data_IF_185189228937
#
_entry.id   IF_185189228937
#
_cell.length_a   1.000
_cell.length_b   1.000
_cell.length_c   1.000
_cell.angle_alpha   90.00
_cell.angle_beta   90.00
_cell.angle_gamma   90.00
#
_symmetry.space_group_name_H-M   'P 1'
#
loop_
_entity.id
_entity.type
_entity.pdbx_description
1 polymer ?
#
# COMPACT_ATOMS: atom_id res chain seq x y z
N UNK A 1 26.29 -11.19 -24.42
CA UNK A 1 25.83 -10.13 -23.88
C UNK A 1 24.23 -8.86 -24.62
N UNK A 2 24.39 -9.12 -26.09
CA UNK A 2 23.70 -8.37 -26.74
C UNK A 2 22.25 -8.48 -26.33
N UNK A 3 21.58 -9.76 -26.11
CA UNK A 3 20.37 -10.00 -25.34
C UNK A 3 19.93 -9.14 -24.62
N UNK A 4 20.68 -9.11 -23.21
CA UNK A 4 20.31 -8.69 -22.01
C UNK A 4 20.50 -6.74 -22.52
N UNK A 5 21.32 -6.11 -23.00
CA UNK A 5 21.53 -4.59 -23.74
C UNK A 5 20.11 -4.53 -24.17
N UNK A 6 19.68 -5.25 -25.45
CA UNK A 6 17.98 -5.31 -25.90
C UNK A 6 17.07 -5.70 -25.02
N UNK A 7 17.03 -6.37 -23.49
CA UNK A 7 15.72 -6.19 -22.83
C UNK A 7 15.20 -5.21 -22.20
N UNK A 8 16.82 -4.67 -21.65
CA UNK A 8 17.47 -3.09 -20.90
C UNK A 8 16.73 -1.99 -21.97
N UNK A 9 16.72 -2.14 -23.36
CA UNK A 9 16.86 -1.17 -24.02
C UNK A 9 14.93 -0.81 -24.25
N UNK A 10 14.39 -1.99 -24.72
CA UNK A 10 12.89 -2.28 -24.06
C UNK A 10 12.49 -2.02 -23.14
N UNK A 11 12.69 -2.24 -21.95
CA UNK A 11 12.33 -1.26 -20.74
C UNK A 11 12.30 -0.04 -20.65
N UNK A 12 13.53 0.20 -21.12
CA UNK A 12 13.52 1.84 -20.59
C UNK A 12 12.43 2.56 -21.77
N UNK A 13 12.50 1.99 -23.34
CA UNK A 13 10.74 2.36 -23.94
C UNK A 13 9.87 2.12 -23.10
N UNK A 14 9.53 1.05 -22.15
CA UNK A 14 8.11 1.12 -22.02
C UNK A 14 7.65 1.95 -20.69
N UNK A 15 8.99 2.32 -20.04
CA UNK A 15 9.37 3.44 -19.03
C UNK A 15 8.84 4.35 -19.91
N UNK A 16 9.42 5.41 -20.36
CA UNK A 16 9.76 6.29 -21.12
C UNK A 16 8.06 6.91 -22.13
N UNK A 17 7.28 5.35 -22.46
CA UNK A 17 6.41 5.64 -23.10
C UNK A 17 4.72 5.84 -22.00
N UNK A 18 4.52 7.34 -21.83
CA UNK A 18 3.34 7.16 -21.20
C UNK A 18 2.37 6.71 -21.89
N UNK A 19 1.56 5.64 -20.94
CA UNK A 19 0.66 4.78 -21.82
C UNK A 19 -0.66 6.00 -21.67
N UNK A 20 -0.70 6.81 -22.81
CA UNK A 20 -1.54 7.93 -23.60
C UNK A 20 -2.92 7.60 -23.73
N UNK A 21 -3.47 6.99 -22.20
CA UNK A 21 -4.82 6.21 -22.06
C UNK A 21 -5.24 6.71 -20.53
N UNK A 22 -4.80 7.33 -19.85
CA UNK A 22 -5.16 8.94 -19.20
C UNK A 22 -5.60 9.76 -19.85
N UNK A 23 -6.11 10.02 -20.52
CA UNK A 23 -6.21 11.00 -21.26
C UNK A 23 -7.65 10.53 -21.73
N UNK A 24 -8.56 10.14 -21.68
CA UNK A 24 -9.95 10.64 -22.13
C UNK A 24 -11.15 10.56 -20.68
N UNK A 25 -11.56 12.56 -20.72
CA UNK A 25 -12.53 12.67 -20.26
C UNK A 25 -13.09 12.46 -18.66
N UNK A 26 -12.14 13.86 -18.34
CA UNK A 26 -12.41 14.75 -17.31
C UNK A 26 -13.85 15.26 -17.95
N UNK A 27 -15.49 14.73 -17.86
CA UNK A 27 -16.21 15.25 -17.70
C UNK A 27 -17.40 14.26 -17.37
N UNK A 28 -17.84 14.83 -16.15
CA UNK A 28 -18.99 14.00 -15.70
C UNK A 28 -19.00 12.79 -15.36
N UNK A 29 -17.99 12.49 -14.14
CA UNK A 29 -17.89 11.58 -13.76
C UNK A 29 -18.80 11.77 -12.42
N UNK A 30 -20.45 11.42 -12.32
CA UNK A 30 -21.09 10.98 -11.26
C UNK A 30 -19.77 10.07 -10.17
N UNK A 31 -20.17 10.73 -9.17
CA UNK A 31 -18.92 10.02 -7.99
C UNK A 31 -19.48 8.81 -7.56
N UNK A 32 -19.40 7.31 -8.55
CA UNK A 32 -19.21 6.30 -7.85
C UNK A 32 -18.40 6.45 -6.62
N UNK A 33 -18.72 5.98 -5.52
CA UNK A 33 -18.03 6.30 -4.23
C UNK A 33 -17.26 5.18 -4.23
N UNK A 34 -16.78 3.66 -5.16
CA UNK A 34 -16.51 2.75 -5.33
C UNK A 34 -15.16 2.66 -5.95
N UNK A 35 -14.78 3.89 -7.06
CA UNK A 35 -13.73 3.49 -7.40
C UNK A 35 -12.19 4.39 -6.64
N UNK A 36 -11.37 3.74 -6.24
CA UNK A 36 -9.86 4.54 -5.83
C UNK A 36 -9.43 4.78 -6.77
N UNK A 37 -8.93 6.32 -6.50
CA UNK A 37 -8.07 6.74 -7.78
C UNK A 37 -6.59 6.85 -7.52
N UNK A 38 -5.46 6.83 -8.54
CA UNK A 38 -4.68 6.19 -8.36
C UNK A 38 -3.51 7.56 -7.92
N UNK A 39 -4.17 8.47 -7.29
CA UNK A 39 -3.30 9.70 -6.39
C UNK A 39 -4.01 9.52 -5.12
N UNK A 40 -5.61 8.87 -4.73
CA UNK A 40 -5.60 8.58 -3.62
C UNK A 40 -5.97 7.09 -3.16
N UNK A 41 -5.40 6.46 -2.25
CA UNK A 41 -4.85 4.64 -1.84
C UNK A 41 -6.31 4.48 -0.90
N UNK A 42 -6.92 5.24 -0.52
CA UNK A 42 -8.27 5.26 0.03
C UNK A 42 -9.68 6.01 -0.31
N UNK A 43 -11.06 5.54 -0.13
CA UNK A 43 -12.02 6.18 -0.84
C UNK A 43 -12.51 7.32 0.58
N UNK A 44 -13.24 8.14 -0.39
CA UNK A 44 -13.79 9.42 0.69
C UNK A 44 -14.75 8.55 1.96
N UNK A 45 -15.19 7.49 1.42
CA UNK A 45 -15.87 6.61 2.62
C UNK A 45 -14.63 6.16 4.31
N UNK A 46 -13.85 6.18 3.62
CA UNK A 46 -12.29 5.81 5.17
C UNK A 46 -11.94 7.11 5.30
N UNK A 47 -11.54 8.21 4.76
CA UNK A 47 -11.23 9.22 5.20
C UNK A 47 -12.25 10.05 6.60
N UNK A 48 -13.95 9.67 6.01
CA UNK A 48 -14.71 10.26 7.04
C UNK A 48 -15.38 9.38 7.95
N UNK A 49 -15.08 7.69 7.79
CA UNK A 49 -15.09 7.04 8.70
C UNK A 49 -14.44 7.57 10.33
N UNK A 50 -14.79 7.48 10.95
CA UNK A 50 -14.49 7.89 12.41
C UNK A 50 -13.99 6.98 13.31
N UNK A 51 -12.36 6.99 14.01
CA UNK A 51 -11.73 5.78 14.74
C UNK A 51 -12.54 5.43 15.31
N UNK A 52 -12.86 4.00 15.46
CA UNK A 52 -13.84 3.40 16.67
C UNK A 52 -13.55 3.60 18.40
N UNK A 53 -13.88 4.68 18.82
CA UNK A 53 -13.31 4.75 20.54
C UNK A 53 -12.47 3.60 21.02
N UNK A 54 -12.76 2.18 20.70
CA UNK A 54 -11.98 1.27 21.13
C UNK A 54 -10.53 0.72 20.41
N UNK A 55 -10.36 1.74 19.56
CA UNK A 55 -9.45 1.37 18.05
C UNK A 55 -8.29 1.88 19.37
N UNK A 56 -7.17 1.25 19.73
CA UNK A 56 -6.01 1.05 19.86
C UNK A 56 -4.57 1.67 18.78
N UNK A 57 -3.83 2.43 19.24
CA UNK A 57 -2.85 1.61 17.77
C UNK A 57 -2.08 0.88 18.88
N UNK A 58 -1.29 -0.29 17.93
CA UNK A 58 -0.55 -1.37 18.33
C UNK A 58 1.18 -0.20 17.63
N UNK A 59 1.78 -0.42 18.57
CA UNK A 59 3.04 0.04 18.93
C UNK A 59 4.06 -1.13 19.23
N UNK A 60 4.76 -1.65 18.41
CA UNK A 60 5.96 -2.72 18.72
C UNK A 60 6.95 -1.80 17.91
N UNK A 61 8.04 -2.68 19.02
CA UNK A 61 9.44 -2.28 19.21
C UNK A 61 10.15 -3.05 17.59
N UNK A 62 10.78 -1.80 16.93
CA UNK A 62 11.76 -2.71 15.63
C UNK A 62 12.30 -3.59 15.84
N UNK A 63 12.54 -4.49 15.01
CA UNK A 63 13.41 -5.41 15.14
C UNK A 63 14.88 -5.10 14.82
N UNK A 64 15.67 -4.79 16.13
CA UNK A 64 16.91 -4.51 15.88
C UNK A 64 17.94 -5.10 15.77
N UNK A 65 18.05 -6.78 15.26
CA UNK A 65 18.63 -7.43 15.35
C UNK A 65 19.84 -8.13 15.84
N UNK A 66 19.34 -7.57 17.76
CA UNK A 66 20.06 -7.68 19.05
C UNK A 66 19.46 -9.00 19.40
N UNK A 67 18.22 -8.56 19.30
CA UNK A 67 17.13 -10.27 19.94
C UNK A 67 16.86 -11.33 18.99
N UNK A 68 16.62 -12.47 19.98
CA UNK A 68 15.93 -13.46 19.30
C UNK A 68 14.79 -13.46 18.50
N UNK A 69 15.27 -13.54 17.31
CA UNK A 69 13.97 -13.53 15.55
C UNK A 69 12.65 -14.65 16.77
N UNK A 70 12.76 -15.50 16.75
CA UNK A 70 11.69 -16.21 17.79
C UNK A 70 11.00 -15.44 18.57
N UNK A 71 12.00 -15.04 19.67
CA UNK A 71 11.45 -14.11 20.91
C UNK A 71 10.56 -13.11 20.51
N UNK A 72 10.82 -12.13 19.64
CA UNK A 72 10.65 -10.84 19.03
C UNK A 72 9.31 -11.34 18.46
N UNK A 73 9.08 -12.51 17.66
CA UNK A 73 8.38 -12.73 16.42
C UNK A 73 6.88 -13.22 17.68
N UNK A 74 7.52 -14.11 18.96
CA UNK A 74 6.33 -13.63 19.98
C UNK A 74 5.69 -13.06 21.08
N UNK A 75 6.82 -12.37 21.09
CA UNK A 75 6.22 -10.73 22.05
C UNK A 75 5.15 -10.64 20.83
N UNK A 76 5.35 -10.14 19.76
CA UNK A 76 4.32 -10.04 18.47
C UNK A 76 2.92 -10.25 18.16
N UNK A 77 3.25 -11.65 18.83
CA UNK A 77 1.90 -12.38 18.33
C UNK A 77 1.25 -12.31 19.45
N UNK A 78 2.08 -12.40 20.92
CA UNK A 78 1.12 -12.63 21.92
C UNK A 78 0.33 -10.78 21.92
N UNK A 79 0.72 -9.60 21.62
CA UNK A 79 0.37 -8.37 21.78
C UNK A 79 -1.00 -8.59 20.98
N UNK A 80 -0.86 -9.25 20.02
CA UNK A 80 -1.84 -9.22 18.69
C UNK A 80 -3.06 -9.92 19.12
N UNK A 81 -2.69 -11.12 19.77
CA UNK A 81 -4.00 -12.04 20.58
C UNK A 81 -4.84 -11.74 21.55
N UNK A 82 -3.82 -10.77 22.25
CA UNK A 82 -4.49 -9.99 23.32
C UNK A 82 -5.38 -8.40 23.38
N UNK A 83 -4.96 -8.40 21.71
CA UNK A 83 -5.91 -7.06 21.19
C UNK A 83 -7.18 -7.85 20.27
N UNK A 84 -7.47 -9.31 20.33
CA UNK A 84 -8.55 -9.70 19.48
C UNK A 84 -9.39 -10.08 20.47
N UNK A 85 -9.47 -9.98 22.08
CA UNK A 85 -10.15 -9.93 22.96
C UNK A 85 -10.87 -8.83 23.45
#
# INVERSE_FOLDING_TARGET
MRAAEQREEELRQQITTPRAASGRDQMEHEEDPAQPFWGQPFCREIDETPIPLNFREVVVEPFDGSQDPYAHLQAFQTQIHQWRK
#
